data_IF_687775426623
#
_entry.id   IF_687775426623
#
_cell.length_a   1.000
_cell.length_b   1.000
_cell.length_c   1.000
_cell.angle_alpha   90.00
_cell.angle_beta   90.00
_cell.angle_gamma   90.00
#
_symmetry.space_group_name_H-M   'P 1'
#
loop_
_entity.id
_entity.type
_entity.pdbx_description
1 polymer ?
#
# COMPACT_ATOMS: atom_id res chain seq x y z
N UNK A 1 10.73 -17.44 26.31
CA UNK A 1 11.28 -16.16 26.99
C UNK A 1 12.42 -15.13 26.06
N UNK A 2 11.38 -13.98 26.24
CA UNK A 2 11.93 -12.63 25.95
C UNK A 2 10.45 -11.32 25.25
N UNK A 3 9.84 -10.86 26.23
CA UNK A 3 8.23 -10.49 26.18
C UNK A 3 8.83 -9.03 26.29
N UNK A 4 9.97 -8.47 26.84
CA UNK A 4 10.23 -6.68 27.03
C UNK A 4 10.95 -6.17 26.16
N UNK A 5 11.55 -6.70 25.61
CA UNK A 5 12.07 -6.17 24.14
C UNK A 5 11.66 -5.49 22.87
N UNK A 6 10.17 -6.10 22.63
CA UNK A 6 9.60 -6.11 21.40
C UNK A 6 8.26 -4.72 21.78
N UNK A 7 8.36 -4.30 23.07
CA UNK A 7 7.44 -3.04 23.15
C UNK A 7 7.70 -1.31 22.67
N UNK A 8 9.22 -1.43 22.78
CA UNK A 8 9.62 -0.04 22.78
C UNK A 8 10.14 0.10 21.29
N UNK A 9 10.64 -0.68 20.32
CA UNK A 9 10.76 -0.93 18.97
C UNK A 9 9.42 -0.60 18.32
N UNK A 10 8.24 -1.40 18.20
CA UNK A 10 7.22 -1.39 17.71
C UNK A 10 6.42 0.01 18.45
N UNK A 11 6.48 0.75 19.45
CA UNK A 11 6.03 2.17 19.50
C UNK A 11 6.94 2.98 18.80
N UNK A 12 8.11 2.72 18.50
CA UNK A 12 9.15 3.54 18.02
C UNK A 12 9.08 4.05 16.15
N UNK A 13 8.22 2.67 15.97
CA UNK A 13 8.19 2.41 14.63
C UNK A 13 6.69 3.14 14.59
N UNK A 14 5.54 2.87 15.20
CA UNK A 14 4.33 3.63 15.15
C UNK A 14 4.47 5.20 15.25
N UNK A 15 5.38 6.01 15.82
CA UNK A 15 5.86 7.27 15.93
C UNK A 15 6.48 7.37 14.66
N UNK A 16 7.17 6.97 14.34
CA UNK A 16 8.08 7.22 12.76
C UNK A 16 6.82 7.20 11.75
N UNK A 17 5.73 6.48 11.73
CA UNK A 17 4.97 6.48 10.87
C UNK A 17 3.67 7.15 11.17
N UNK A 18 3.24 7.84 11.83
CA UNK A 18 2.61 9.11 12.29
C UNK A 18 3.59 10.29 12.13
N UNK A 19 4.66 10.34 12.67
CA UNK A 19 5.40 11.71 11.96
C UNK A 19 5.50 11.61 10.66
N UNK A 20 6.22 10.35 10.07
CA UNK A 20 5.67 10.54 8.19
C UNK A 20 4.58 10.93 7.60
N UNK A 21 3.81 11.01 8.38
CA UNK A 21 1.93 11.31 7.76
C UNK A 21 2.14 12.64 8.25
N UNK A 22 2.49 13.58 9.18
CA UNK A 22 1.93 14.94 9.93
C UNK A 22 3.31 15.91 8.77
N UNK A 23 4.64 15.08 8.39
CA UNK A 23 5.56 15.29 7.56
C UNK A 23 4.94 15.68 6.23
N UNK A 24 3.96 14.49 5.69
CA UNK A 24 3.00 14.62 4.21
C UNK A 24 2.30 15.45 3.99
N UNK A 25 1.42 15.85 5.07
CA UNK A 25 0.41 16.55 5.64
C UNK A 25 1.15 18.27 5.69
N UNK A 26 2.63 18.41 6.14
CA UNK A 26 2.63 19.72 6.63
C UNK A 26 3.33 20.11 5.24
N UNK A 27 3.99 19.31 4.04
CA UNK A 27 4.46 19.47 2.62
C UNK A 27 3.34 19.86 2.05
N UNK A 28 1.86 19.27 2.08
CA UNK A 28 0.41 19.76 1.69
C UNK A 28 0.21 21.04 2.05
N UNK A 29 0.31 21.28 3.19
CA UNK A 29 0.23 22.38 3.74
C UNK A 29 1.03 24.42 3.35
N UNK A 30 2.38 23.65 3.09
CA UNK A 30 3.64 24.65 2.75
C UNK A 30 2.80 24.51 1.26
N UNK A 31 3.17 23.50 0.24
CA UNK A 31 2.57 23.87 -1.05
C UNK A 31 1.00 24.83 -1.03
N UNK A 32 0.25 25.06 0.02
CA UNK A 32 -0.97 26.08 0.02
C UNK A 32 -0.28 27.33 0.42
N UNK A 33 0.70 27.13 1.07
CA UNK A 33 0.78 28.50 1.83
C UNK A 33 2.04 29.70 0.94
N UNK A 34 2.94 28.68 0.40
CA UNK A 34 4.00 29.13 -0.97
C UNK A 34 3.73 29.75 -1.98
N UNK A 35 2.36 30.15 -2.12
CA UNK A 35 1.71 31.30 -3.37
C UNK A 35 2.10 31.88 -4.09
N UNK A 36 3.20 32.48 -3.53
CA UNK A 36 4.25 33.56 -4.05
C UNK A 36 4.87 33.08 -4.93
N UNK A 37 5.54 31.95 -4.79
CA UNK A 37 6.77 31.54 -5.74
C UNK A 37 6.18 30.63 -6.75
N UNK A 38 7.26 30.35 -7.99
CA UNK A 38 6.96 29.83 -9.23
C UNK A 38 6.50 28.50 -8.90
N UNK A 39 5.40 28.04 -10.11
CA UNK A 39 4.91 26.85 -9.94
C UNK A 39 5.90 25.62 -9.66
N UNK A 40 7.23 25.95 -10.73
CA UNK A 40 7.82 24.72 -10.73
C UNK A 40 8.75 24.66 -9.79
N UNK A 41 8.86 25.60 -8.70
CA UNK A 41 9.14 25.22 -7.52
C UNK A 41 8.61 24.64 -6.20
N UNK A 42 6.98 25.04 -6.36
CA UNK A 42 6.09 24.20 -5.72
C UNK A 42 5.72 23.23 -5.55
N UNK A 43 6.11 22.55 -7.04
CA UNK A 43 5.99 21.19 -7.48
C UNK A 43 7.08 20.05 -6.85
N UNK A 44 8.13 21.22 -7.13
CA UNK A 44 9.65 20.09 -6.93
C UNK A 44 9.38 20.20 -5.41
N UNK A 45 9.41 21.19 -4.69
CA UNK A 45 9.27 20.68 -3.02
C UNK A 45 8.07 19.88 -2.52
N UNK A 46 7.40 19.93 -2.96
CA UNK A 46 6.26 19.05 -2.52
C UNK A 46 6.10 17.59 -3.01
N UNK A 47 7.00 17.40 -4.78
CA UNK A 47 7.52 16.21 -4.99
C UNK A 47 8.58 15.74 -3.82
N UNK A 48 9.58 16.41 -3.25
CA UNK A 48 10.76 16.13 -2.64
C UNK A 48 9.73 15.90 -1.20
N UNK A 49 8.92 16.61 -0.23
CA UNK A 49 8.35 16.11 1.12
C UNK A 49 7.95 15.01 0.52
N UNK A 50 7.32 14.49 -0.21
CA UNK A 50 6.40 13.54 -0.53
C UNK A 50 7.02 12.26 -0.40
N UNK A 51 8.47 12.65 -1.42
CA UNK A 51 9.32 11.25 -1.25
C UNK A 51 9.71 10.65 -0.31
N UNK A 52 10.39 11.87 0.64
CA UNK A 52 11.03 11.58 2.00
C UNK A 52 10.03 10.76 2.59
N UNK A 53 8.90 11.91 2.89
CA UNK A 53 7.64 10.72 3.76
C UNK A 53 7.58 9.60 3.58
N UNK A 54 7.42 9.28 2.16
CA UNK A 54 6.99 8.15 1.61
C UNK A 54 8.19 6.97 1.78
N UNK A 55 9.46 7.19 2.08
CA UNK A 55 10.56 6.68 2.31
C UNK A 55 10.75 6.22 3.56
N UNK A 56 10.16 7.38 4.30
CA UNK A 56 10.09 7.01 5.71
C UNK A 56 9.19 6.17 5.82
N UNK A 57 8.09 5.97 5.49
CA UNK A 57 7.04 5.88 5.79
C UNK A 57 7.39 3.95 5.73
N UNK A 58 8.00 3.60 4.17
CA UNK A 58 8.44 2.53 3.73
C UNK A 58 9.54 1.53 4.63
N UNK A 59 10.27 2.69 5.37
CA UNK A 59 11.43 2.29 6.71
C UNK A 59 10.76 1.80 7.63
N UNK A 60 9.27 1.31 7.86
CA UNK A 60 8.82 1.47 9.26
C UNK A 60 8.31 -0.45 9.14
N UNK A 61 8.06 -1.39 10.03
CA UNK A 61 7.33 -2.63 9.86
C UNK A 61 6.34 -2.29 9.19
N UNK A 62 5.31 -1.59 9.42
CA UNK A 62 3.86 -1.56 8.70
C UNK A 62 4.30 -1.57 7.34
N UNK A 63 5.30 -0.52 6.57
CA UNK A 63 5.73 -0.20 5.48
C UNK A 63 6.38 -1.62 4.64
N UNK A 64 7.13 -2.12 5.14
CA UNK A 64 7.85 -3.18 4.58
C UNK A 64 6.61 -4.78 4.44
N UNK A 65 5.48 -4.60 5.55
CA UNK A 65 5.05 -5.72 5.54
C UNK A 65 3.82 -5.22 4.33
N UNK A 66 2.95 -4.46 4.27
CA UNK A 66 2.58 -3.77 3.15
C UNK A 66 3.32 -4.38 1.76
N UNK A 67 4.28 -4.14 1.36
CA UNK A 67 5.06 -3.98 0.53
C UNK A 67 5.21 -5.78 0.40
N UNK A 68 5.75 -6.46 1.39
CA UNK A 68 5.76 -7.80 0.84
C UNK A 68 4.49 -8.52 0.88
N UNK A 69 2.67 -8.27 1.01
CA UNK A 69 2.08 -8.30 0.96
C UNK A 69 1.58 -8.15 -0.55
N UNK A 70 1.99 -7.39 -1.09
CA UNK A 70 2.04 -7.00 -3.08
C UNK A 70 2.24 -7.15 -3.60
N UNK A 71 4.09 -7.85 -2.90
CA UNK A 71 4.64 -8.58 -3.53
C UNK A 71 3.96 -10.38 -3.74
N UNK A 72 3.82 -10.71 -2.25
CA UNK A 72 3.21 -11.77 -2.46
C UNK A 72 1.96 -12.25 -3.10
N UNK A 73 0.69 -11.34 -2.98
CA UNK A 73 -0.11 -11.07 -4.17
C UNK A 73 -0.15 -11.39 -5.19
N UNK A 74 0.57 -10.62 -5.80
CA UNK A 74 1.25 -10.38 -7.23
C UNK A 74 1.56 -12.07 -7.77
N UNK A 75 2.37 -12.89 -7.36
CA UNK A 75 2.70 -13.77 -7.06
C UNK A 75 1.48 -15.06 -6.84
N UNK A 76 0.36 -14.88 -6.79
CA UNK A 76 -0.50 -15.64 -5.79
C UNK A 76 -1.57 -15.42 -7.12
N UNK A 77 -1.86 -14.33 -7.83
CA UNK A 77 -2.70 -14.17 -9.22
C UNK A 77 -1.82 -14.87 -9.65
N UNK A 78 -0.67 -14.65 -10.40
CA UNK A 78 -0.33 -15.65 -11.71
C UNK A 78 0.04 -17.46 -11.30
N UNK A 79 -0.46 -18.03 -10.21
CA UNK A 79 -0.94 -19.10 -9.67
C UNK A 79 -2.28 -19.42 -9.79
N UNK A 80 -3.03 -18.82 -10.63
CA UNK A 80 -4.59 -18.78 -11.10
C UNK A 80 -4.08 -19.00 -12.38
N UNK A 81 -4.53 -20.47 -12.59
CA UNK A 81 -4.79 -20.80 -13.55
C UNK A 81 -6.26 -20.57 -14.35
N UNK A 82 -6.42 -19.46 -14.94
CA UNK A 82 -7.98 -19.32 -15.31
C UNK A 82 -8.81 -20.37 -16.26
N UNK A 83 -9.90 -20.78 -15.84
CA UNK A 83 -10.67 -21.78 -16.39
C UNK A 83 -10.83 -21.70 -18.21
N UNK A 84 -10.75 -22.53 -18.51
CA UNK A 84 -10.82 -22.61 -20.20
C UNK A 84 -11.74 -22.39 -20.43
N UNK A 85 -12.43 -22.02 -21.67
CA UNK A 85 -13.77 -21.49 -21.99
C UNK A 85 -14.72 -23.00 -22.15
N UNK A 86 -13.96 -24.26 -22.14
CA UNK A 86 -15.04 -24.95 -22.23
C UNK A 86 -15.32 -25.89 -20.97
N UNK A 87 -14.56 -25.86 -19.82
CA UNK A 87 -14.59 -26.18 -18.64
C UNK A 87 -15.65 -25.27 -17.78
N UNK A 88 -15.87 -23.91 -18.38
CA UNK A 88 -16.56 -23.02 -17.69
C UNK A 88 -18.31 -23.08 -18.43
N UNK A 89 -18.10 -24.09 -19.66
CA UNK A 89 -19.29 -24.42 -20.43
C UNK A 89 -20.08 -25.36 -19.89
N UNK A 90 -19.17 -26.41 -19.48
CA UNK A 90 -19.69 -27.82 -18.94
C UNK A 90 -20.34 -27.45 -17.51
N UNK A 91 -19.54 -26.77 -16.81
CA UNK A 91 -20.13 -26.69 -15.68
C UNK A 91 -21.55 -25.49 -15.81
N UNK A 92 -21.97 -24.95 -16.52
CA UNK A 92 -22.78 -24.17 -16.51
C UNK A 92 -24.26 -25.17 -17.25
N UNK A 93 -23.68 -26.11 -18.10
CA UNK A 93 -24.66 -27.01 -18.48
C UNK A 93 -25.11 -28.05 -17.56
N UNK A 94 -23.84 -28.41 -16.78
CA UNK A 94 -24.18 -29.10 -15.58
C UNK A 94 -25.32 -28.71 -14.17
N UNK A 95 -24.92 -27.63 -13.93
CA UNK A 95 -25.85 -26.58 -13.14
C UNK A 95 -27.27 -26.64 -13.52
N UNK A 96 -27.14 -25.94 -14.93
CA UNK A 96 -28.75 -26.03 -15.51
C UNK A 96 -29.65 -27.68 -15.89
N UNK A 97 -28.76 -28.65 -16.06
CA UNK A 97 -29.32 -29.22 -16.16
C UNK A 97 -30.06 -29.68 -14.61
N UNK A 98 -28.95 -29.84 -13.71
CA UNK A 98 -29.82 -30.07 -12.45
C UNK A 98 -30.91 -29.20 -11.53
N UNK A 99 -30.84 -27.90 -12.09
CA UNK A 99 -32.25 -26.67 -11.71
C UNK A 99 -33.23 -27.49 -12.48
N UNK A 100 -32.98 -27.65 -13.51
CA UNK A 100 -35.09 -28.19 -14.56
C UNK A 100 -35.12 -29.53 -14.22
N UNK A 101 -34.43 -30.49 -13.91
CA UNK A 101 -34.32 -32.19 -12.86
C UNK A 101 -35.42 -31.80 -11.86
#
# INVERSE_FOLDING_TARGET
MNTKTGTISASLDKVKLVFSLILFAAGIVAFYHFDTYSALLRVLSLLAIAGISTALAYNTELGRGVWALVYDSRMEVRKIVWPTQEETTQTTIVVFVMVIV
#
